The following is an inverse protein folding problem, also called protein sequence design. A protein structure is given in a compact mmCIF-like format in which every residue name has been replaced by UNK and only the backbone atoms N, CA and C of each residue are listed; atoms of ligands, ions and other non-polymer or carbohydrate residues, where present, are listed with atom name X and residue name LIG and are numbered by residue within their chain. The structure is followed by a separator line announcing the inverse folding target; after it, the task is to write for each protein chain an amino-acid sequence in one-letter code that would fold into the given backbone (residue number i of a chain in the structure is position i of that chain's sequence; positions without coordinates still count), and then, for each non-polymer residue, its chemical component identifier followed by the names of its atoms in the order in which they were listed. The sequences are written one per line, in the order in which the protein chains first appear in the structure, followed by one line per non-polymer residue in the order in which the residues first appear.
data_IF_848003264500
#
_entry.id   IF_848003264500
#
_cell.length_a   1.000
_cell.length_b   1.000
_cell.length_c   1.000
_cell.angle_alpha   90.00
_cell.angle_beta   90.00
_cell.angle_gamma   90.00
#
_symmetry.space_group_name_H-M   'P 1'
#
loop_
_entity.id
_entity.type
_entity.pdbx_description
1 polymer ?
#
# COMPACT_ATOMS: atom_id res chain seq x y z
N UNK A 1 -13.20 3.54 5.57
CA UNK A 1 -13.06 3.27 5.09
C UNK A 1 -11.57 3.16 4.48
N UNK A 2 -11.20 2.87 3.24
CA UNK A 2 -9.55 2.89 3.17
C UNK A 2 -8.66 3.34 2.92
N UNK A 3 -7.66 3.63 3.10
CA UNK A 3 -6.44 4.63 2.38
C UNK A 3 -5.68 3.85 1.65
N UNK A 4 -4.90 5.36 0.54
CA UNK A 4 -4.63 4.91 -0.77
C UNK A 4 -3.67 5.67 -1.15
N UNK A 5 -2.58 6.06 -1.86
CA UNK A 5 -1.93 7.13 -2.36
C UNK A 5 -1.15 6.49 -4.37
N UNK A 6 -1.17 7.60 -4.71
CA UNK A 6 -0.85 7.53 -5.83
C UNK A 6 0.02 8.71 -6.34
N UNK A 7 1.26 8.31 -6.53
CA UNK A 7 2.73 9.03 -6.97
C UNK A 7 2.86 8.99 -8.62
N UNK A 8 3.32 10.06 -9.02
CA UNK A 8 3.51 10.05 -10.35
C UNK A 8 4.75 11.46 -10.29
N UNK A 9 6.00 11.22 -10.53
CA UNK A 9 7.33 11.92 -10.78
C UNK A 9 8.07 11.84 -11.19
N UNK A 10 9.58 11.97 -10.40
CA UNK A 10 10.92 11.14 -10.90
C UNK A 10 10.62 10.01 -10.02
N UNK A 11 11.89 9.29 -10.94
CA UNK A 11 11.48 8.07 -10.38
C UNK A 11 12.40 7.75 -8.77
N UNK A 12 11.60 7.55 -7.50
CA UNK A 12 12.17 7.53 -6.38
C UNK A 12 11.49 5.98 -5.86
N UNK A 13 12.07 5.79 -4.87
CA UNK A 13 11.75 4.32 -3.67
C UNK A 13 10.16 4.75 -3.01
N UNK A 14 9.62 3.74 -3.23
CA UNK A 14 8.41 3.45 -2.93
C UNK A 14 8.09 3.63 -1.34
N UNK A 15 9.15 3.36 -0.83
CA UNK A 15 9.49 3.69 0.78
C UNK A 15 9.07 4.84 1.51
N UNK A 16 9.59 6.19 0.19
CA UNK A 16 9.40 8.00 0.42
C UNK A 16 7.69 7.91 0.95
N UNK A 17 6.40 6.65 0.49
CA UNK A 17 5.42 7.24 0.73
C UNK A 17 4.64 6.15 1.85
N UNK A 18 5.27 5.00 1.35
CA UNK A 18 4.34 3.64 1.60
C UNK A 18 4.43 3.37 3.03
N UNK A 19 6.05 3.46 3.45
CA UNK A 19 6.79 3.01 4.85
C UNK A 19 7.33 4.10 5.51
N UNK A 20 7.89 4.80 5.12
CA UNK A 20 8.90 5.65 5.67
C UNK A 20 8.66 6.93 6.58
N UNK A 21 7.81 7.84 6.20
CA UNK A 21 7.10 8.94 6.72
C UNK A 21 6.38 8.72 7.96
N UNK A 22 6.26 9.64 9.21
CA UNK A 22 5.84 9.14 9.99
C UNK A 22 4.22 9.15 9.93
N UNK A 23 3.36 10.28 8.99
CA UNK A 23 2.31 9.55 8.49
C UNK A 23 2.43 9.15 6.91
N UNK A 24 3.25 8.16 7.07
CA UNK A 24 3.03 7.22 5.46
C UNK A 24 1.84 6.13 5.71
N UNK A 25 2.09 5.75 4.72
CA UNK A 25 0.68 4.73 4.27
C UNK A 25 0.36 3.43 5.38
N UNK A 26 1.37 3.03 5.40
CA UNK A 26 1.23 1.70 6.54
C UNK A 26 1.20 2.88 8.39
N UNK A 27 1.28 3.71 8.40
CA UNK A 27 0.97 4.28 9.84
C UNK A 27 -0.34 4.76 9.97
N UNK A 28 -0.79 5.20 8.93
CA UNK A 28 -2.29 5.75 8.23
C UNK A 28 -3.01 4.34 8.77
N UNK A 29 -2.59 2.84 7.87
CA UNK A 29 -3.25 1.76 7.94
C UNK A 29 -3.66 1.38 9.67
N UNK A 30 -2.92 1.68 10.33
CA UNK A 30 -2.91 1.31 11.79
C UNK A 30 -3.59 2.11 12.74
N UNK A 31 -3.46 3.53 12.13
CA UNK A 31 -4.01 5.04 13.12
C UNK A 31 -4.64 5.91 11.91
N UNK A 32 -5.59 5.68 11.43
CA UNK A 32 -6.11 7.01 10.31
C UNK A 32 -6.75 8.05 11.40
N UNK A 33 -6.19 9.06 11.07
CA UNK A 33 -7.10 10.45 11.71
C UNK A 33 -8.59 10.60 10.68
N UNK A 34 -8.34 10.92 9.45
CA UNK A 34 -9.50 10.93 8.77
C UNK A 34 -10.28 10.28 8.59
N UNK A 35 -10.93 9.27 9.46
CA UNK A 35 -11.44 8.01 8.71
C UNK A 35 -12.34 7.49 9.78
N UNK A 36 -13.49 6.82 9.14
CA UNK A 36 -14.68 5.99 9.63
C UNK A 36 -14.04 5.05 10.46
N UNK A 37 -12.66 4.20 10.27
CA UNK A 37 -12.46 2.97 10.17
C UNK A 37 -11.19 3.26 10.94
N UNK A 38 -10.60 3.23 12.15
CA UNK A 38 -9.26 3.92 12.81
C UNK A 38 -8.27 3.16 12.01
N UNK A 39 -8.51 2.04 11.81
CA UNK A 39 -7.63 0.83 11.47
C UNK A 39 -8.17 0.03 10.08
N UNK A 40 -6.85 0.01 8.79
CA UNK A 40 -7.08 -0.98 8.02
C UNK A 40 -6.30 -1.83 7.63
N UNK A 41 -6.23 -3.04 8.31
CA UNK A 41 -6.33 -4.49 8.51
C UNK A 41 -6.38 -5.51 7.79
N UNK A 42 -7.14 -5.15 6.69
CA UNK A 42 -7.83 -6.17 5.98
C UNK A 42 -7.39 -6.44 4.59
N UNK A 43 -5.81 -6.15 4.48
CA UNK A 43 -4.91 -6.01 3.61
C UNK A 43 -4.54 -5.20 3.04
N UNK A 44 -3.80 -5.41 1.93
CA UNK A 44 -2.92 -3.65 1.07
C UNK A 44 -2.72 -4.65 -0.13
N UNK A 45 -2.42 -3.85 -1.07
CA UNK A 45 -1.52 -3.97 -2.33
C UNK A 45 -0.82 -2.65 -2.99
N UNK A 46 -0.23 -3.04 -3.57
CA UNK A 46 0.72 -1.84 -4.70
C UNK A 46 0.89 -2.48 -5.75
N UNK A 47 0.96 -1.89 -6.39
CA UNK A 47 1.12 -1.55 -8.16
C UNK A 47 2.30 -0.42 -8.74
N UNK A 48 3.18 -1.28 -9.86
CA UNK A 48 4.09 -0.24 -9.75
C UNK A 48 4.79 -0.40 -11.24
N UNK A 49 5.30 0.67 -11.84
CA UNK A 49 5.51 0.85 -13.00
C UNK A 49 7.34 0.74 -13.24
N UNK A 50 7.47 -0.41 -14.01
CA UNK A 50 8.99 -0.61 -14.00
C UNK A 50 9.56 -0.30 -15.34
N UNK A 51 10.59 -1.27 -15.82
CA UNK A 51 11.01 -1.38 -17.28
C UNK A 51 9.73 -2.07 -18.14
N UNK A 52 8.88 -3.01 -17.42
CA UNK A 52 7.62 -3.67 -18.35
C UNK A 52 6.61 -2.57 -18.92
N UNK A 53 5.72 -2.94 -19.83
CA UNK A 53 4.81 -1.98 -19.66
C UNK A 53 3.62 -2.50 -19.04
N UNK A 54 3.76 -3.86 -18.33
CA UNK A 54 2.59 -4.09 -16.96
C UNK A 54 3.29 -3.76 -15.60
N UNK A 55 2.26 -3.06 -15.09
CA UNK A 55 2.37 -2.67 -13.81
C UNK A 55 3.12 -4.43 -12.81
N UNK A 56 4.42 -4.15 -11.85
CA UNK A 56 4.59 -5.12 -11.15
C UNK A 56 3.41 -4.86 -9.98
N UNK A 57 2.93 -5.38 -9.46
CA UNK A 57 2.03 -6.51 -8.16
C UNK A 57 2.50 -7.01 -7.23
N UNK A 58 2.10 -6.17 -6.08
CA UNK A 58 2.22 -6.81 -4.73
C UNK A 58 1.27 -7.16 -3.80
N UNK A 59 0.20 -7.84 -4.00
CA UNK A 59 -0.94 -8.05 -2.76
C UNK A 59 -1.12 -8.94 -1.57
N UNK A 60 -1.64 -8.67 -0.56
CA UNK A 60 -1.36 -9.37 0.77
C UNK A 60 -2.74 -9.26 1.46
N UNK A 61 -3.27 -10.48 1.75
CA UNK A 61 -4.42 -10.58 2.86
C UNK A 61 -4.19 -10.02 4.54
N UNK A 62 -2.80 -9.59 4.70
CA UNK A 62 -2.23 -9.32 5.88
C UNK A 62 -2.36 -7.49 6.40
N UNK A 63 -2.55 -7.66 7.14
CA UNK A 63 -1.94 -6.11 7.47
C UNK A 63 -0.87 -5.83 7.29
N UNK A 64 -0.63 -4.75 6.35
CA UNK A 64 0.55 -4.05 5.84
C UNK A 64 1.46 -3.51 7.03
N UNK A 65 1.28 -3.55 8.43
CA UNK A 65 2.40 -2.79 9.35
C UNK A 65 2.70 -4.55 9.57
N UNK A 66 2.83 -5.47 9.29
CA UNK A 66 3.17 -6.92 9.85
C UNK A 66 3.89 -7.48 8.83
N UNK A 67 3.53 -6.94 7.10
CA UNK A 67 3.92 -7.91 6.65
C UNK A 67 5.62 -6.87 6.64
N UNK A 68 6.69 -7.82 6.83
CA UNK A 68 8.14 -7.59 6.38
C UNK A 68 8.31 -7.32 5.10
N UNK A 69 8.50 -8.00 3.95
CA UNK A 69 8.08 -8.29 2.55
C UNK A 69 8.11 -6.99 2.33
N UNK A 70 6.95 -6.62 2.34
CA UNK A 70 6.45 -5.35 2.14
C UNK A 70 7.05 -3.73 2.63
N UNK A 71 7.66 -4.24 3.53
CA UNK A 71 9.27 -3.31 4.03
C UNK A 71 10.31 -3.33 2.92
N UNK A 72 10.70 -4.35 2.78
CA UNK A 72 11.44 -4.15 2.10
C UNK A 72 11.78 -3.95 0.75
N UNK A 73 10.43 -4.57 0.16
CA UNK A 73 10.08 -4.65 -1.37
C UNK A 73 9.84 -3.02 -1.55
N UNK A 74 9.46 -1.81 -0.64
CA UNK A 74 9.16 -1.07 -0.64
C UNK A 74 10.25 0.35 -1.21
N UNK A 75 11.18 -0.65 -0.21
CA UNK A 75 13.06 0.12 0.36
C UNK A 75 13.74 -0.16 -1.33
N UNK A 76 13.47 -1.04 -1.64
CA UNK A 76 14.22 -1.35 -3.06
C UNK A 76 13.88 -1.23 -4.32
N UNK A 77 12.73 -1.11 -4.61
CA UNK A 77 11.52 -0.99 -5.71
C UNK A 77 11.62 0.78 -5.93
N UNK A 78 12.29 1.12 -7.24
CA UNK A 78 11.96 2.22 -7.52
C UNK A 78 11.25 2.58 -8.80
N UNK A 79 10.14 3.63 -8.61
CA UNK A 79 9.28 3.96 -9.69
C UNK A 79 8.82 5.50 -9.92
N UNK A 80 8.65 5.50 -11.50
CA UNK A 80 8.11 7.05 -11.84
C UNK A 80 6.62 7.65 -11.48
N UNK A 81 5.84 5.99 -11.29
CA UNK A 81 4.48 5.95 -10.89
C UNK A 81 3.85 4.56 -10.35
N UNK A 82 3.36 4.95 -9.29
CA UNK A 82 2.86 3.63 -8.72
C UNK A 82 1.37 4.11 -7.77
N UNK A 83 0.94 2.92 -7.39
CA UNK A 83 0.08 3.27 -6.04
C UNK A 83 0.10 2.19 -5.11
N UNK A 84 -0.53 2.85 -4.25
CA UNK A 84 -0.84 1.60 -2.94
C UNK A 84 -1.80 1.82 -2.28
N UNK A 85 -2.53 0.74 -1.29
CA UNK A 85 -3.87 0.80 -1.26
C UNK A 85 -4.14 -0.02 -0.04
N UNK A 86 -4.31 0.57 1.39
CA UNK A 86 -4.62 -0.21 2.39
C UNK A 86 -6.04 -0.56 2.90
N UNK A 87 -6.72 -1.89 2.83
CA UNK A 87 -7.86 -2.01 3.23
C UNK A 87 -8.86 -1.92 4.54
N UNK A 88 -9.85 -1.43 4.35
CA UNK A 88 -10.71 -1.90 5.36
C UNK A 88 -11.90 -2.23 5.23
N UNK A 89 -12.20 -3.90 5.57
CA UNK A 89 -13.42 -4.47 4.60
C UNK A 89 -14.49 -3.70 5.64
N UNK A 90 -15.76 -3.48 4.35
CA UNK A 90 -17.46 -3.39 5.39
C UNK A 90 -17.50 -4.79 4.65
N UNK A 91 -17.61 -6.22 5.64
CA UNK A 91 -18.42 -7.38 5.23
C UNK A 91 -18.37 -8.26 4.02
N UNK A 92 -16.98 -7.37 2.81
CA UNK A 92 -16.58 -8.57 2.08
C UNK A 92 -15.33 -9.36 2.66
N UNK A 93 -15.05 -10.68 2.40
CA UNK A 93 -14.46 -11.38 2.53
C UNK A 93 -13.15 -10.91 1.97
N UNK A 94 -11.93 -11.47 3.33
CA UNK A 94 -10.96 -11.11 3.19
C UNK A 94 -10.34 -11.79 2.47
N UNK A 95 -9.84 -11.68 1.11
CA UNK A 95 -9.56 -12.67 0.12
C UNK A 95 -8.10 -11.21 -0.90
N UNK A 96 -7.24 -12.31 -1.36
CA UNK A 96 -6.14 -11.17 -1.91
C UNK A 96 -7.09 -10.75 -3.52
N UNK A 97 -7.65 -11.28 -4.01
CA UNK A 97 -8.54 -10.34 -5.27
C UNK A 97 -9.38 -9.29 -4.63
N UNK A 98 -9.78 -9.27 -3.51
CA UNK A 98 -10.03 -7.84 -3.32
C UNK A 98 -9.13 -7.04 -2.53
N UNK A 99 -8.12 -7.07 -2.60
CA UNK A 99 -7.00 -5.99 -2.32
C UNK A 99 -6.72 -5.79 -3.12
N UNK A 100 -6.67 -4.14 -3.26
CA UNK A 100 -6.21 -3.26 -4.65
C UNK A 100 -4.62 -2.73 -4.70
N UNK A 101 -4.58 -2.39 -5.77
CA UNK A 101 -4.70 -2.45 -6.85
C UNK A 101 -4.76 -3.83 -7.58
#
# INVERSE_FOLDING_TARGET
MCRWIAYRGETIPLEQYVTAPAHSLVAQSQRALESTAATNGDGFGMGWYGEHAEPGLYREVRPAWSDENLRYLCRHIRSHLYFAHVRAATGTPITRPNCHP
#
